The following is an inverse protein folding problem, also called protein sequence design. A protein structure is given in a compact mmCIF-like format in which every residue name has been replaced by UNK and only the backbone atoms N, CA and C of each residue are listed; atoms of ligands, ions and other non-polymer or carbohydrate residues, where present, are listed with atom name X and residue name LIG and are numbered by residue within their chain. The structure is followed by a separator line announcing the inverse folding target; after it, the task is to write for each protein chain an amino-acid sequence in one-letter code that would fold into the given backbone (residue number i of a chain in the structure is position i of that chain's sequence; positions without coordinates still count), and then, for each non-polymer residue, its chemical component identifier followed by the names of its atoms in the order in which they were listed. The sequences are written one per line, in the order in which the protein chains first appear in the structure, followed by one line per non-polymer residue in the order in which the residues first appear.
data_IF_326049983896
#
_entry.id   IF_326049983896
#
_cell.length_a   1.000
_cell.length_b   1.000
_cell.length_c   1.000
_cell.angle_alpha   90.00
_cell.angle_beta   90.00
_cell.angle_gamma   90.00
#
_symmetry.space_group_name_H-M   'P 1'
#
loop_
_entity.id
_entity.type
_entity.pdbx_description
1 polymer ?
#
# COMPACT_ATOMS: atom_id res chain seq x y z
N UNK A 1 -17.56 41.72 -6.43
CA UNK A 1 -16.35 40.77 -6.25
C UNK A 1 -16.82 39.86 -4.94
N UNK A 2 -16.77 38.73 -5.21
CA UNK A 2 -17.23 38.51 -3.58
C UNK A 2 -15.86 37.39 -3.39
N UNK A 3 -15.01 37.79 -2.36
CA UNK A 3 -13.85 37.44 -2.09
C UNK A 3 -13.86 35.66 -1.75
N UNK A 4 -13.43 35.24 -1.86
CA UNK A 4 -13.42 33.75 -1.87
C UNK A 4 -12.47 33.56 -1.03
N UNK A 5 -13.06 33.12 0.77
CA UNK A 5 -12.49 33.38 1.63
C UNK A 5 -11.74 31.87 1.55
N UNK A 6 -10.48 32.47 1.26
CA UNK A 6 -9.45 30.70 1.65
C UNK A 6 -9.48 30.26 2.70
N UNK A 7 -9.51 28.72 2.61
CA UNK A 7 -9.29 28.21 4.07
C UNK A 7 -8.12 28.81 4.88
N UNK A 8 -8.58 28.40 6.01
CA UNK A 8 -7.55 29.14 7.32
C UNK A 8 -6.62 27.90 7.93
N UNK A 9 -7.33 26.51 7.62
CA UNK A 9 -7.11 25.20 8.33
C UNK A 9 -7.12 24.28 7.39
N UNK A 10 -6.18 23.08 6.96
CA UNK A 10 -6.14 22.20 6.33
C UNK A 10 -7.31 21.20 6.99
N UNK A 11 -8.44 21.10 6.06
CA UNK A 11 -9.23 19.95 6.43
C UNK A 11 -8.81 18.91 5.27
N UNK A 12 -8.28 17.83 6.06
CA UNK A 12 -7.86 16.55 5.59
C UNK A 12 -9.11 16.17 4.92
N UNK A 13 -10.11 15.39 5.36
CA UNK A 13 -11.52 14.42 4.46
C UNK A 13 -11.79 15.58 3.21
N UNK A 14 -11.77 16.46 3.61
CA UNK A 14 -12.06 17.76 2.44
C UNK A 14 -11.13 17.65 1.14
N UNK A 15 -10.39 17.60 1.87
CA UNK A 15 -9.29 17.93 0.77
C UNK A 15 -8.80 16.67 0.10
N UNK A 16 -9.10 15.36 0.81
CA UNK A 16 -8.90 13.82 0.52
C UNK A 16 -9.81 13.68 -0.54
N UNK A 17 -11.31 14.03 -0.18
CA UNK A 17 -12.89 14.03 -1.37
C UNK A 17 -11.86 14.32 -2.82
N UNK A 18 -11.59 15.97 -2.60
CA UNK A 18 -11.50 16.28 -3.46
C UNK A 18 -10.16 16.15 -4.76
N UNK A 19 -9.16 15.86 -4.05
CA UNK A 19 -7.90 15.23 -4.82
C UNK A 19 -8.17 14.38 -6.17
N UNK A 20 -7.11 14.22 -6.50
CA UNK A 20 -7.29 13.83 -8.22
C UNK A 20 -6.66 12.27 -7.98
N UNK A 21 -7.08 11.31 -8.86
CA UNK A 21 -6.81 10.14 -8.18
C UNK A 21 -5.13 9.47 -8.74
N UNK A 22 -4.52 10.85 -9.37
CA UNK A 22 -2.94 10.56 -9.27
C UNK A 22 -2.28 11.27 -8.20
N UNK A 23 -3.26 11.82 -7.23
CA UNK A 23 -2.40 12.42 -6.09
C UNK A 23 -2.77 11.53 -4.98
N UNK A 24 -3.76 10.48 -5.02
CA UNK A 24 -4.18 9.56 -4.00
C UNK A 24 -3.02 8.09 -4.63
N UNK A 25 -3.00 7.75 -5.63
CA UNK A 25 -1.78 6.80 -5.95
C UNK A 25 -0.62 7.45 -5.42
N UNK A 26 0.04 8.82 -5.07
CA UNK A 26 1.50 9.41 -4.81
C UNK A 26 1.45 8.89 -3.21
N UNK A 27 0.25 9.13 -2.51
CA UNK A 27 0.16 9.29 -0.75
C UNK A 27 0.18 8.06 -0.55
N UNK A 28 -0.53 6.74 -1.35
CA UNK A 28 -0.45 5.64 -0.69
C UNK A 28 0.83 5.01 -1.17
N UNK A 29 1.47 5.02 -2.39
CA UNK A 29 2.39 4.75 -2.51
C UNK A 29 4.01 4.76 -1.64
N UNK A 30 3.59 6.55 -0.90
CA UNK A 30 4.54 6.44 -0.15
C UNK A 30 3.91 6.15 1.71
N UNK A 31 2.76 5.79 1.77
CA UNK A 31 2.41 5.48 2.91
C UNK A 31 2.80 3.84 3.10
N UNK A 32 2.87 3.10 1.67
CA UNK A 32 2.52 1.64 1.81
C UNK A 32 4.51 1.82 1.81
N UNK A 33 5.31 2.51 1.61
CA UNK A 33 6.54 2.10 1.42
C UNK A 33 7.20 2.56 3.02
N UNK A 34 6.48 3.84 3.33
CA UNK A 34 6.32 3.86 5.38
C UNK A 34 6.41 2.51 5.98
N UNK A 35 5.04 2.09 5.76
CA UNK A 35 4.77 1.08 6.68
C UNK A 35 5.42 -0.33 6.35
N UNK A 36 6.00 -0.51 4.87
CA UNK A 36 6.81 -2.06 4.96
C UNK A 36 7.93 -1.74 5.37
N UNK A 37 8.46 -0.34 5.64
CA UNK A 37 9.93 -0.04 6.09
C UNK A 37 9.72 -0.38 7.56
N UNK A 38 8.58 0.49 8.57
CA UNK A 38 8.54 0.11 9.93
C UNK A 38 8.15 -1.33 10.19
N UNK A 39 7.83 -2.09 9.49
CA UNK A 39 7.43 -3.75 9.39
C UNK A 39 8.63 -4.66 9.63
N UNK A 40 9.48 -4.02 8.46
CA UNK A 40 10.93 -4.40 8.41
C UNK A 40 11.60 -5.76 9.86
N UNK A 41 12.06 -4.45 10.37
CA UNK A 41 12.40 -4.89 12.07
C UNK A 41 11.53 -6.01 12.33
N UNK A 42 10.24 -6.42 12.35
CA UNK A 42 9.59 -6.80 12.91
C UNK A 42 9.03 -8.36 12.02
N UNK A 43 9.34 -8.25 11.09
CA UNK A 43 9.08 -9.85 10.20
C UNK A 43 10.77 -10.57 10.15
N UNK A 44 12.00 -9.39 10.11
CA UNK A 44 13.04 -9.92 10.67
C UNK A 44 13.37 -10.47 12.10
N UNK A 45 12.76 -10.21 13.26
CA UNK A 45 12.46 -10.75 14.15
C UNK A 45 11.64 -11.78 13.96
N UNK A 46 10.67 -11.93 13.25
CA UNK A 46 9.85 -13.28 13.71
C UNK A 46 10.60 -14.20 13.09
N UNK A 47 11.22 -14.03 11.77
CA UNK A 47 12.24 -14.86 11.34
C UNK A 47 13.16 -15.75 11.69
N UNK A 48 14.16 -14.22 12.34
CA UNK A 48 15.10 -15.35 13.28
C UNK A 48 14.65 -16.01 13.95
N UNK A 49 13.84 -15.90 14.86
CA UNK A 49 12.96 -16.73 15.85
C UNK A 49 12.16 -17.72 15.16
N UNK A 50 11.69 -18.17 14.42
CA UNK A 50 11.64 -19.24 13.38
C UNK A 50 12.13 -20.29 13.40
N UNK A 51 13.67 -19.17 12.89
CA UNK A 51 14.94 -20.54 12.37
C UNK A 51 15.66 -21.08 13.82
N UNK A 52 15.57 -20.42 14.64
CA UNK A 52 16.22 -20.83 16.11
C UNK A 52 15.78 -21.61 17.08
N UNK A 53 13.85 -21.29 17.16
CA UNK A 53 13.39 -21.64 18.13
C UNK A 53 11.98 -22.57 17.52
N UNK A 54 12.33 -24.27 17.49
CA UNK A 54 11.26 -24.74 16.88
C UNK A 54 10.11 -25.21 17.36
N UNK A 55 10.40 -24.42 19.01
CA UNK A 55 8.61 -24.43 19.76
C UNK A 55 8.04 -23.05 19.35
N UNK A 56 8.55 -22.21 19.05
CA UNK A 56 8.18 -20.29 18.67
C UNK A 56 7.49 -20.85 16.97
N UNK A 57 8.35 -21.62 16.46
CA UNK A 57 7.49 -21.97 14.87
C UNK A 57 6.35 -22.35 14.84
N UNK A 58 6.21 -23.31 15.93
CA UNK A 58 4.99 -24.66 16.21
C UNK A 58 3.98 -23.73 16.75
N UNK A 59 4.18 -22.54 17.46
CA UNK A 59 3.86 -21.37 18.30
C UNK A 59 2.84 -20.72 17.10
N UNK A 60 3.69 -20.11 16.07
CA UNK A 60 3.37 -19.17 15.04
C UNK A 60 2.15 -19.64 14.49
N UNK A 61 1.60 -21.05 13.79
CA UNK A 61 0.49 -21.36 13.14
C UNK A 61 -0.33 -21.30 13.79
N UNK A 62 -0.55 -21.11 15.22
CA UNK A 62 -1.53 -20.44 16.25
C UNK A 62 -2.16 -18.88 16.04
N UNK A 63 -0.92 -18.42 16.21
CA UNK A 63 -0.84 -17.36 16.25
C UNK A 63 -1.59 -16.91 14.60
N UNK A 64 -0.84 -17.26 13.80
CA UNK A 64 -1.54 -17.06 11.76
C UNK A 64 -2.77 -17.15 12.21
N UNK A 65 -3.32 -18.25 12.67
CA UNK A 65 -4.84 -18.31 12.56
C UNK A 65 -5.59 -17.06 13.60
N UNK A 66 -5.27 -16.72 13.98
CA UNK A 66 -6.13 -15.30 14.36
C UNK A 66 -6.19 -13.97 13.56
N UNK A 67 -7.08 -14.52 13.05
CA UNK A 67 -8.52 -13.12 12.15
C UNK A 67 -7.77 -11.76 12.25
N UNK A 68 -7.10 -11.08 13.62
CA UNK A 68 -6.68 -10.18 13.64
C UNK A 68 -5.07 -9.93 12.93
N UNK A 69 -4.62 -11.12 13.17
CA UNK A 69 -3.10 -11.58 12.41
C UNK A 69 -3.54 -11.33 10.86
N UNK A 70 -3.90 -12.02 10.40
CA UNK A 70 -4.46 -12.06 8.98
C UNK A 70 -4.83 -10.97 8.30
N UNK A 71 -5.16 -9.95 9.17
CA UNK A 71 -6.01 -8.48 8.62
C UNK A 71 -4.51 -8.27 8.24
N UNK A 72 -3.22 -7.90 9.43
CA UNK A 72 -2.23 -7.86 9.30
C UNK A 72 -1.56 -8.27 8.02
N UNK A 73 -1.61 -9.24 8.03
CA UNK A 73 -1.05 -10.02 6.82
C UNK A 73 -1.27 -9.35 5.72
N UNK A 74 -2.57 -9.48 5.31
CA UNK A 74 -3.18 -8.88 4.17
C UNK A 74 -2.96 -7.24 4.05
N UNK A 75 -2.76 -6.33 4.88
CA UNK A 75 -2.51 -4.95 5.07
C UNK A 75 -0.78 -4.87 4.06
N UNK A 76 -0.49 -5.28 4.76
CA UNK A 76 1.48 -5.65 4.56
C UNK A 76 1.17 -6.56 2.91
N UNK A 77 0.60 -7.38 2.46
CA UNK A 77 0.60 -8.09 1.20
C UNK A 77 0.06 -6.68 0.20
N UNK A 78 -0.98 -5.91 0.66
CA UNK A 78 -1.23 -4.89 -0.16
C UNK A 78 -0.22 -4.00 -0.37
N UNK A 79 0.36 -3.57 0.41
CA UNK A 79 1.31 -2.42 1.02
C UNK A 79 2.38 -3.07 -0.04
N UNK A 80 3.13 -4.41 0.22
CA UNK A 80 4.04 -4.58 -1.14
C UNK A 80 3.51 -4.42 -2.56
N UNK A 81 2.59 -4.70 -3.03
CA UNK A 81 1.61 -5.04 -4.08
C UNK A 81 1.47 -3.67 -4.73
N UNK A 82 0.74 -3.17 -4.02
CA UNK A 82 0.49 -1.63 -3.70
C UNK A 82 1.55 -0.61 -4.49
N UNK A 83 2.66 -0.97 -3.47
CA UNK A 83 4.04 -0.06 -3.81
C UNK A 83 4.92 -0.64 -5.41
N UNK A 84 4.69 -1.59 -5.18
CA UNK A 84 5.90 -2.38 -6.96
C UNK A 84 4.59 -1.49 -7.56
N UNK A 85 3.00 -1.92 -7.78
CA UNK A 85 2.53 -1.31 -8.86
C UNK A 85 2.55 -0.08 -9.52
N UNK A 86 2.84 0.74 -8.24
CA UNK A 86 2.96 2.12 -8.43
C UNK A 86 4.25 3.04 -8.51
N UNK A 87 5.52 2.19 -8.23
CA UNK A 87 6.79 2.50 -8.26
C UNK A 87 7.06 2.44 -9.67
N UNK A 88 6.16 1.20 -9.90
CA UNK A 88 6.71 0.52 -12.10
C UNK A 88 5.84 1.66 -12.46
N UNK A 89 4.62 2.15 -12.25
CA UNK A 89 4.03 3.60 -13.13
C UNK A 89 4.72 4.74 -12.90
N UNK A 90 5.32 5.03 -11.60
CA UNK A 90 6.28 6.34 -11.56
C UNK A 90 7.78 6.08 -12.13
N UNK A 91 8.30 4.88 -12.21
CA UNK A 91 9.43 4.75 -13.37
C UNK A 91 8.93 5.27 -14.42
N UNK A 92 7.96 4.43 -15.08
CA UNK A 92 7.21 4.96 -16.69
C UNK A 92 7.20 6.47 -16.76
N UNK A 93 6.42 7.25 -15.27
CA UNK A 93 6.45 8.64 -15.88
C UNK A 93 7.44 9.65 -16.17
N UNK A 94 8.59 8.95 -15.02
CA UNK A 94 10.04 9.50 -15.13
C UNK A 94 11.12 9.61 -16.38
N UNK A 95 10.47 8.56 -17.24
CA UNK A 95 10.88 8.35 -18.66
C UNK A 95 9.92 8.83 -19.39
N UNK A 96 9.07 9.99 -19.24
CA UNK A 96 8.10 10.86 -20.01
C UNK A 96 6.80 9.65 -20.50
N UNK A 97 7.08 8.79 -20.51
CA UNK A 97 5.99 7.47 -20.66
C UNK A 97 4.67 8.11 -20.37
N UNK A 98 3.70 8.00 -20.72
CA UNK A 98 2.02 8.25 -20.01
C UNK A 98 2.28 9.40 -19.14
N UNK A 99 2.93 10.21 -19.32
CA UNK A 99 2.45 11.20 -18.92
C UNK A 99 1.53 12.05 -19.12
N UNK A 100 0.58 12.39 -20.58
CA UNK A 100 -0.62 13.26 -20.99
C UNK A 100 -1.26 12.71 -19.78
N UNK A 101 -2.33 13.85 -19.20
CA UNK A 101 -3.24 13.70 -18.52
C UNK A 101 -4.40 12.55 -18.28
N UNK A 102 -5.08 12.38 -19.14
CA UNK A 102 -5.67 11.37 -19.47
C UNK A 102 -4.99 9.83 -19.52
N UNK A 103 -3.67 9.62 -20.16
CA UNK A 103 -3.40 8.29 -19.79
C UNK A 103 -2.82 8.06 -18.37
N UNK A 104 -2.27 9.31 -18.06
CA UNK A 104 -2.00 9.22 -16.34
C UNK A 104 -3.09 8.83 -15.36
N UNK A 105 -4.07 9.29 -15.52
CA UNK A 105 -5.62 9.18 -14.79
C UNK A 105 -5.73 7.48 -14.73
N UNK A 106 -5.51 7.46 -16.27
CA UNK A 106 -6.00 5.79 -17.02
C UNK A 106 -5.39 4.77 -16.04
N UNK A 107 -3.96 5.19 -15.97
CA UNK A 107 -2.58 4.23 -15.27
C UNK A 107 -2.92 4.03 -13.85
N UNK A 108 -3.47 5.42 -13.44
CA UNK A 108 -3.80 5.67 -12.07
C UNK A 108 -4.61 4.37 -11.26
N UNK A 109 -5.51 4.46 -11.81
CA UNK A 109 -6.99 3.41 -11.76
C UNK A 109 -6.55 2.06 -12.07
N UNK A 110 -5.58 1.53 -13.08
CA UNK A 110 -4.98 0.37 -13.05
C UNK A 110 -4.44 0.18 -12.09
N UNK A 111 -3.34 0.83 -11.26
CA UNK A 111 -2.18 0.52 -10.24
C UNK A 111 -3.37 0.23 -9.12
N UNK A 112 -4.16 0.68 -8.93
CA UNK A 112 -5.51 0.18 -7.87
C UNK A 112 -5.97 -1.39 -7.96
N UNK A 113 -6.42 -1.59 -9.40
CA UNK A 113 -7.20 -2.75 -9.67
C UNK A 113 -6.06 -3.59 -9.33
N UNK A 114 -5.10 -3.04 -10.52
CA UNK A 114 -3.84 -4.75 -10.50
C UNK A 114 -3.59 -4.73 -8.84
N UNK A 115 -2.95 -3.77 -8.30
CA UNK A 115 -2.65 -3.93 -6.99
C UNK A 115 -3.45 -5.05 -5.82
N UNK A 116 -4.95 -4.83 -5.89
CA UNK A 116 -5.77 -5.13 -5.41
C UNK A 116 -5.98 -6.85 -5.68
N UNK A 117 -6.34 -6.79 -6.71
CA UNK A 117 -6.16 -8.31 -7.65
C UNK A 117 -5.24 -9.20 -6.72
N UNK A 118 -3.50 -8.69 -7.32
CA UNK A 118 -2.70 -9.38 -7.32
C UNK A 118 -2.46 -9.30 -4.87
N UNK A 119 -3.20 -8.64 -4.51
CA UNK A 119 -3.49 -8.96 -3.20
C UNK A 119 -4.31 -10.49 -2.99
N UNK A 120 -5.37 -9.76 -3.71
CA UNK A 120 -6.30 -11.03 -3.59
C UNK A 120 -5.67 -12.38 -3.88
N UNK A 121 -5.09 -12.84 -4.99
CA UNK A 121 -4.06 -13.86 -5.47
C UNK A 121 -3.35 -14.11 -4.17
N UNK A 122 -2.21 -13.45 -3.99
CA UNK A 122 -1.16 -13.98 -3.17
C UNK A 122 -2.12 -14.00 -1.75
N UNK A 123 -3.10 -13.21 -0.92
CA UNK A 123 -3.60 -13.92 0.07
C UNK A 123 -4.01 -15.24 -0.17
N UNK A 124 -5.04 -15.57 -1.09
CA UNK A 124 -5.65 -17.18 -1.02
C UNK A 124 -4.06 -17.99 -1.24
N UNK A 125 -3.45 -17.75 -1.89
CA UNK A 125 -2.10 -18.29 -1.49
C UNK A 125 -1.28 -19.04 -0.56
N UNK A 126 -1.54 -18.15 0.44
CA UNK A 126 -1.17 -17.88 1.89
C UNK A 126 -1.94 -18.13 3.10
N UNK A 127 -3.49 -18.32 2.67
CA UNK A 127 -4.47 -18.87 3.37
C UNK A 127 -4.71 -20.38 3.32
#
# INVERSE_FOLDING_TARGET
MEKQQRPVFLNLPKLGSKMSIMAKISILHRASGVLMFLAIPFVLALFHESLVNPEFYASCYTVAACPIVKLIYLVLIWSIMHHMCAGVRFLFLDMHRGAERETAKKTARWVLVISLLLTVAAGALVW
#
